data_IF_248735071325
#
_entry.id   IF_248735071325
#
_cell.length_a   1.000
_cell.length_b   1.000
_cell.length_c   1.000
_cell.angle_alpha   90.00
_cell.angle_beta   90.00
_cell.angle_gamma   90.00
#
_symmetry.space_group_name_H-M   'P 1'
#
loop_
_entity.id
_entity.type
_entity.pdbx_description
1 polymer ?
#
# COMPACT_ATOMS: atom_id res chain seq x y z
N UNK A 1 7.16 10.64 -11.85
CA UNK A 1 5.86 9.39 -11.70
C UNK A 1 5.84 9.32 -13.06
N UNK A 2 5.39 7.68 -13.39
CA UNK A 2 4.49 7.28 -14.70
C UNK A 2 3.96 8.17 -14.84
N UNK A 3 3.53 8.20 -16.84
CA UNK A 3 2.39 8.89 -17.22
C UNK A 3 1.19 8.16 -16.57
N UNK A 4 -0.19 8.79 -16.88
CA UNK A 4 -1.42 8.95 -16.52
C UNK A 4 -2.07 8.62 -17.70
N UNK A 5 -1.53 8.57 -19.08
CA UNK A 5 -2.27 9.01 -19.89
C UNK A 5 -3.41 7.62 -20.15
N UNK A 6 -4.60 7.78 -20.43
CA UNK A 6 -5.42 7.00 -21.04
C UNK A 6 -4.32 6.00 -22.19
N UNK A 7 -4.60 4.62 -22.16
CA UNK A 7 -3.94 3.84 -23.53
C UNK A 7 -4.96 3.99 -24.36
N UNK A 8 -6.16 4.39 -24.34
CA UNK A 8 -7.11 4.14 -25.48
C UNK A 8 -8.03 3.07 -25.21
N UNK A 9 -7.48 1.86 -24.60
CA UNK A 9 -8.31 0.97 -24.82
C UNK A 9 -10.49 1.24 -24.29
N UNK A 10 -10.90 0.58 -24.74
CA UNK A 10 -11.95 0.74 -24.22
C UNK A 10 -12.79 -0.31 -23.43
N UNK A 11 -13.73 0.00 -22.16
CA UNK A 11 -13.75 -1.08 -21.24
C UNK A 11 -13.92 -1.92 -21.98
N UNK A 12 -14.62 -2.70 -22.53
CA UNK A 12 -15.39 -3.89 -23.13
C UNK A 12 -14.12 -4.74 -23.41
N UNK A 13 -12.81 -3.80 -24.14
CA UNK A 13 -11.47 -4.79 -24.39
C UNK A 13 -11.33 -5.31 -22.96
N UNK A 14 -10.90 -4.13 -22.20
CA UNK A 14 -10.13 -4.39 -20.97
C UNK A 14 -10.87 -5.66 -19.90
N UNK A 15 -12.39 -6.00 -19.94
CA UNK A 15 -13.13 -6.46 -19.49
C UNK A 15 -13.11 -8.18 -20.13
N UNK A 16 -12.86 -8.01 -21.41
CA UNK A 16 -13.01 -9.35 -22.37
C UNK A 16 -11.39 -9.43 -22.09
N UNK A 17 -10.41 -9.31 -21.61
CA UNK A 17 -9.07 -9.56 -21.20
C UNK A 17 -8.99 -9.94 -19.76
N UNK A 18 -9.84 -9.01 -19.17
CA UNK A 18 -9.79 -9.98 -17.76
C UNK A 18 -10.58 -11.10 -17.27
N UNK A 19 -11.68 -11.45 -18.34
CA UNK A 19 -12.30 -12.50 -18.11
C UNK A 19 -11.29 -13.42 -19.09
N UNK A 20 -10.29 -13.32 -19.72
CA UNK A 20 -9.47 -14.22 -20.38
C UNK A 20 -8.35 -15.06 -19.37
N UNK A 21 -8.02 -13.57 -18.35
CA UNK A 21 -6.80 -14.01 -17.61
C UNK A 21 -7.25 -14.85 -16.46
N UNK A 22 -8.95 -14.32 -15.94
CA UNK A 22 -9.69 -15.06 -14.68
C UNK A 22 -9.46 -16.70 -14.90
N UNK A 23 -9.75 -17.32 -16.50
CA UNK A 23 -9.98 -18.47 -16.57
C UNK A 23 -8.69 -19.05 -17.20
N UNK A 24 -7.93 -18.88 -16.99
CA UNK A 24 -6.31 -18.85 -17.69
C UNK A 24 -5.67 -19.28 -16.67
N UNK A 25 -5.71 -18.51 -15.77
CA UNK A 25 -5.36 -18.54 -14.33
C UNK A 25 -3.87 -17.49 -14.31
N UNK A 26 -4.09 -16.31 -15.17
CA UNK A 26 -3.01 -15.47 -15.58
C UNK A 26 -3.20 -14.07 -14.65
N UNK A 27 -1.93 -13.52 -14.31
CA UNK A 27 -2.20 -12.35 -13.45
C UNK A 27 -2.82 -11.11 -13.87
N UNK A 28 -4.26 -11.13 -13.11
CA UNK A 28 -5.34 -9.85 -14.04
C UNK A 28 -4.22 -8.30 -13.79
N UNK A 29 -4.54 -8.19 -15.23
CA UNK A 29 -4.93 -6.64 -15.35
C UNK A 29 -5.50 -5.69 -14.25
N UNK A 30 -4.68 -5.23 -13.22
CA UNK A 30 -5.51 -4.30 -12.41
C UNK A 30 -5.11 -2.95 -12.87
N UNK A 31 -4.06 -2.87 -13.39
CA UNK A 31 -3.13 -1.39 -13.82
C UNK A 31 -4.26 -0.52 -14.97
N UNK A 32 -4.94 -1.65 -16.10
CA UNK A 32 -5.36 -0.71 -16.97
C UNK A 32 -7.00 -0.08 -16.22
N UNK A 33 -7.80 -0.78 -15.62
CA UNK A 33 -8.79 -0.46 -14.36
C UNK A 33 -8.57 0.75 -13.70
N UNK A 34 -7.30 0.91 -12.91
CA UNK A 34 -6.65 1.63 -11.83
C UNK A 34 -6.84 2.27 -12.75
N UNK A 35 -5.51 2.65 -13.74
CA UNK A 35 -5.22 3.91 -14.32
C UNK A 35 -6.42 4.56 -15.22
N UNK A 36 -7.44 3.58 -16.00
CA UNK A 36 -8.63 5.06 -16.37
C UNK A 36 -9.48 4.95 -15.65
N UNK A 37 -9.68 4.48 -14.54
CA UNK A 37 -10.33 5.01 -13.04
C UNK A 37 -9.90 6.08 -12.60
N UNK A 38 -8.67 6.51 -12.48
CA UNK A 38 -7.67 7.84 -12.02
C UNK A 38 -7.77 8.72 -12.87
N UNK A 39 -7.34 8.40 -14.32
CA UNK A 39 -7.74 9.56 -15.69
C UNK A 39 -8.98 10.34 -15.23
N UNK A 40 -9.96 9.31 -15.33
CA UNK A 40 -11.42 10.16 -15.30
C UNK A 40 -11.77 10.89 -14.15
N UNK A 41 -11.26 10.55 -12.91
CA UNK A 41 -11.20 11.08 -11.84
C UNK A 41 -10.12 12.14 -11.56
N UNK A 42 -9.19 12.21 -12.33
CA UNK A 42 -8.16 13.48 -12.41
C UNK A 42 -8.59 14.15 -13.74
N UNK A 43 -9.32 13.94 -14.70
CA UNK A 43 -9.80 15.41 -15.51
C UNK A 43 -10.75 15.95 -14.66
N UNK A 44 -11.90 15.04 -13.60
CA UNK A 44 -12.95 15.26 -13.05
C UNK A 44 -12.20 16.34 -12.22
N UNK A 45 -11.41 16.14 -10.90
CA UNK A 45 -10.94 17.15 -10.26
C UNK A 45 -10.55 18.61 -10.97
N UNK A 46 -9.20 18.34 -12.61
CA UNK A 46 -8.68 19.68 -13.11
C UNK A 46 -9.86 20.69 -13.34
N UNK A 47 -10.97 19.94 -14.14
CA UNK A 47 -11.94 20.34 -14.73
C UNK A 47 -13.04 21.48 -13.72
N UNK A 48 -13.34 20.46 -12.40
CA UNK A 48 -13.47 21.44 -10.74
C UNK A 48 -12.46 22.67 -10.64
N UNK A 49 -11.46 22.71 -10.77
CA UNK A 49 -10.16 23.63 -10.41
C UNK A 49 -10.24 24.46 -11.55
N UNK A 50 -10.65 24.58 -12.73
CA UNK A 50 -10.64 24.98 -14.17
C UNK A 50 -9.79 25.26 -14.77
N UNK A 51 -8.65 24.06 -14.74
CA UNK A 51 -7.46 24.43 -15.49
C UNK A 51 -6.36 23.26 -14.91
N UNK A 52 -5.45 22.81 -15.35
CA UNK A 52 -4.18 21.53 -15.52
C UNK A 52 -2.81 22.39 -14.90
N UNK A 53 -2.66 23.35 -15.34
CA UNK A 53 -1.38 24.42 -15.15
C UNK A 53 -1.69 26.04 -13.99
N UNK A 54 -1.01 25.78 -12.60
CA UNK A 54 -1.64 26.97 -11.65
C UNK A 54 0.29 27.27 -11.10
N UNK A 55 0.21 28.59 -10.65
CA UNK A 55 1.29 28.96 -9.98
C UNK A 55 1.82 28.43 -8.79
N UNK A 56 2.70 28.69 -8.66
CA UNK A 56 3.65 28.53 -7.70
C UNK A 56 2.73 28.83 -6.21
N UNK A 57 2.20 29.96 -6.53
CA UNK A 57 1.74 30.76 -5.47
C UNK A 57 -0.14 30.10 -5.20
N UNK A 58 -0.55 29.62 -6.28
CA UNK A 58 -2.10 29.41 -5.91
C UNK A 58 -2.03 28.24 -5.56
N UNK A 59 -2.98 28.34 -4.32
CA UNK A 59 -3.65 27.42 -3.36
C UNK A 59 -3.89 26.12 -4.04
N UNK A 60 -4.41 26.06 -5.97
CA UNK A 60 -5.34 24.83 -6.14
C UNK A 60 -3.66 23.82 -6.75
N UNK A 61 -2.67 24.61 -6.57
CA UNK A 61 -1.26 23.69 -7.09
C UNK A 61 -1.02 22.84 -6.03
N UNK A 62 -1.29 23.36 -4.47
CA UNK A 62 -1.01 22.25 -3.08
C UNK A 62 -2.34 21.15 -3.25
N UNK A 63 -3.38 21.64 -3.69
CA UNK A 63 -4.43 20.53 -3.24
C UNK A 63 -4.45 19.68 -4.55
N UNK A 64 -4.38 20.37 -6.11
CA UNK A 64 -4.28 19.71 -7.15
C UNK A 64 -3.02 18.25 -6.81
N UNK A 65 -2.28 18.47 -6.25
CA UNK A 65 -1.33 17.26 -5.87
C UNK A 65 -1.62 16.56 -4.68
N UNK A 66 -2.57 16.75 -3.69
CA UNK A 66 -2.95 16.06 -3.12
C UNK A 66 -3.94 15.22 -3.16
N UNK A 67 -5.21 15.60 -3.91
CA UNK A 67 -6.22 15.34 -4.49
C UNK A 67 -6.13 14.58 -5.60
N UNK A 68 -5.07 14.44 -6.64
CA UNK A 68 -4.49 13.36 -7.33
C UNK A 68 -4.03 12.24 -5.99
N UNK A 69 -3.10 12.58 -5.45
CA UNK A 69 -2.65 10.96 -4.76
C UNK A 69 -3.73 10.70 -4.17
N UNK A 70 -4.88 11.38 -3.07
CA UNK A 70 -6.24 10.89 -3.02
C UNK A 70 -6.83 10.11 -4.40
N UNK A 71 -7.08 10.19 -4.83
CA UNK A 71 -7.82 9.92 -6.11
C UNK A 71 -6.91 8.46 -6.77
N UNK A 72 -6.19 8.47 -6.67
CA UNK A 72 -5.12 7.64 -7.12
C UNK A 72 -5.63 6.62 -6.19
N UNK A 73 -5.53 6.90 -4.72
CA UNK A 73 -5.62 5.86 -3.90
C UNK A 73 -7.01 4.85 -3.73
N UNK A 74 -8.01 5.78 -3.92
CA UNK A 74 -9.51 5.76 -4.00
C UNK A 74 -9.14 4.84 -5.36
N UNK A 75 -8.77 4.71 -6.39
CA UNK A 75 -9.03 4.18 -7.77
C UNK A 75 -8.76 2.82 -7.56
N UNK A 76 -7.45 2.52 -6.54
CA UNK A 76 -6.97 1.34 -6.17
C UNK A 76 -7.74 0.64 -5.16
N UNK A 77 -8.34 0.97 -4.37
CA UNK A 77 -9.60 0.42 -3.45
C UNK A 77 -10.86 0.19 -3.94
N UNK A 78 -11.36 0.83 -5.08
CA UNK A 78 -12.36 1.04 -6.38
C UNK A 78 -12.24 -0.60 -6.56
N UNK A 79 -10.80 -0.73 -7.57
CA UNK A 79 -10.27 -1.90 -8.07
C UNK A 79 -10.56 -2.95 -7.69
N UNK A 80 -9.70 -3.08 -5.96
CA UNK A 80 -10.21 -4.17 -5.54
C UNK A 80 -11.06 -4.85 -5.30
N UNK A 81 -12.41 -3.78 -4.82
CA UNK A 81 -13.80 -3.92 -4.79
C UNK A 81 -14.61 -4.90 -6.12
N UNK A 82 -14.15 -4.43 -7.05
CA UNK A 82 -14.05 -4.50 -8.48
C UNK A 82 -13.46 -6.21 -8.76
N UNK A 83 -12.18 -6.31 -8.77
CA UNK A 83 -11.62 -7.70 -9.14
C UNK A 83 -12.02 -8.62 -7.81
N UNK A 84 -11.90 -8.23 -6.52
CA UNK A 84 -12.87 -9.75 -6.09
C UNK A 84 -14.14 -9.74 -6.43
N UNK A 85 -15.19 -8.78 -6.70
CA UNK A 85 -16.87 -9.31 -7.11
C UNK A 85 -16.28 -10.26 -8.70
N UNK A 86 -15.22 -9.72 -9.56
CA UNK A 86 -14.72 -10.51 -10.82
C UNK A 86 -14.45 -11.86 -10.73
N UNK A 87 -13.94 -12.23 -9.64
CA UNK A 87 -13.40 -13.49 -9.16
C UNK A 87 -14.69 -14.07 -8.60
N UNK A 88 -15.51 -14.12 -7.74
CA UNK A 88 -16.57 -14.40 -7.01
C UNK A 88 -17.68 -15.34 -8.65
N UNK A 89 -17.31 -14.44 -9.78
CA UNK A 89 -18.49 -15.30 -11.21
C UNK A 89 -17.36 -16.03 -11.69
N UNK A 90 -15.83 -16.62 -11.48
CA UNK A 90 -15.48 -17.75 -12.16
C UNK A 90 -16.49 -18.98 -11.97
N UNK A 91 -16.87 -19.14 -10.70
CA UNK A 91 -17.79 -20.21 -10.42
C UNK A 91 -19.07 -20.19 -10.21
N UNK A 92 -19.97 -21.37 -10.91
CA UNK A 92 -21.14 -21.35 -10.92
C UNK A 92 -21.45 -21.87 -9.33
N UNK A 93 -22.93 -21.62 -8.91
CA UNK A 93 -24.05 -22.26 -7.37
C UNK A 93 -23.22 -23.93 -7.04
N UNK A 94 -22.94 -24.59 -8.46
CA UNK A 94 -22.45 -25.92 -7.86
C UNK A 94 -20.67 -26.20 -7.96
N UNK A 95 -20.10 -24.76 -8.04
CA UNK A 95 -18.41 -24.81 -7.72
C UNK A 95 -17.50 -24.90 -9.01
N UNK A 96 -18.58 -25.30 -10.42
CA UNK A 96 -18.38 -25.50 -11.06
C UNK A 96 -17.74 -24.40 -12.05
N UNK A 97 -16.29 -24.32 -13.27
CA UNK A 97 -15.43 -23.07 -13.59
C UNK A 97 -16.53 -22.94 -14.61
N UNK A 98 -17.06 -21.68 -15.18
CA UNK A 98 -18.16 -20.80 -15.90
C UNK A 98 -17.06 -20.78 -17.23
N UNK A 99 -18.41 -20.55 -18.48
CA UNK A 99 -17.71 -20.09 -20.07
C UNK A 99 -17.37 -19.12 -20.28
N UNK A 100 -16.53 -18.79 -20.81
CA UNK A 100 -15.63 -17.83 -21.56
C UNK A 100 -17.35 -16.70 -21.22
N UNK A 101 -18.12 -16.93 -22.38
CA UNK A 101 -19.20 -15.77 -22.65
C UNK A 101 -19.71 -15.75 -21.57
N UNK A 102 -19.61 -16.47 -20.79
CA UNK A 102 -20.82 -16.14 -19.40
C UNK A 102 -19.98 -15.20 -18.10
N UNK A 103 -18.22 -15.66 -18.49
CA UNK A 103 -17.27 -14.87 -17.31
C UNK A 103 -17.13 -13.06 -18.06
N UNK A 104 -16.80 -13.14 -19.45
CA UNK A 104 -17.14 -11.81 -19.65
C UNK A 104 -18.29 -10.89 -19.56
N UNK A 105 -19.49 -12.19 -19.51
CA UNK A 105 -20.75 -11.10 -19.25
C UNK A 105 -20.79 -10.41 -18.00
N UNK A 106 -20.16 -11.52 -17.28
CA UNK A 106 -20.22 -10.97 -16.00
C UNK A 106 -19.75 -10.24 -14.96
N UNK A 107 -18.70 -10.15 -15.88
CA UNK A 107 -17.37 -9.39 -15.58
C UNK A 107 -17.48 -7.69 -15.98
N UNK A 108 -18.51 -7.81 -17.37
CA UNK A 108 -18.54 -6.72 -18.18
C UNK A 108 -20.00 -6.02 -17.38
N UNK A 109 -20.49 -7.18 -16.59
CA UNK A 109 -21.89 -6.02 -16.37
C UNK A 109 -21.90 -5.34 -14.77
N UNK A 110 -20.77 -6.67 -14.00
CA UNK A 110 -20.50 -6.30 -12.78
C UNK A 110 -18.98 -4.56 -13.07
N UNK A 111 -18.31 -4.44 -14.15
CA UNK A 111 -17.74 -3.13 -14.55
C UNK A 111 -18.68 -2.37 -15.19
N UNK A 112 -19.44 -2.21 -15.38
CA UNK A 112 -20.51 -1.56 -16.06
C UNK A 112 -21.13 -0.58 -14.39
N UNK A 113 -21.44 -1.39 -13.94
CA UNK A 113 -21.99 -0.77 -12.29
C UNK A 113 -21.36 0.40 -11.60
N UNK A 114 -19.67 -0.32 -11.33
CA UNK A 114 -18.42 0.37 -11.00
C UNK A 114 -18.32 1.42 -12.22
N UNK A 115 -17.91 1.31 -13.39
CA UNK A 115 -16.92 2.20 -13.74
C UNK A 115 -18.26 2.91 -15.01
N UNK A 116 -19.02 2.78 -15.13
CA UNK A 116 -20.09 3.84 -15.89
C UNK A 116 -21.30 4.62 -14.74
N UNK A 117 -21.89 3.49 -13.86
CA UNK A 117 -22.59 4.15 -12.93
C UNK A 117 -22.23 4.43 -11.57
N UNK A 118 -21.61 3.98 -10.83
CA UNK A 118 -20.94 4.89 -9.76
C UNK A 118 -19.90 5.94 -10.08
N UNK A 119 -19.08 5.59 -11.51
CA UNK A 119 -17.97 6.44 -11.80
C UNK A 119 -18.78 7.49 -12.05
N UNK A 120 -19.62 7.64 -12.72
CA UNK A 120 -20.71 9.25 -13.33
C UNK A 120 -20.44 9.66 -11.58
N UNK A 121 -20.93 9.20 -10.83
CA UNK A 121 -21.59 9.71 -9.28
C UNK A 121 -19.90 10.48 -8.90
N UNK A 122 -19.29 9.68 -8.87
CA UNK A 122 -17.85 9.54 -8.51
C UNK A 122 -17.07 11.20 -8.78
N UNK A 123 -17.44 11.07 -10.34
CA UNK A 123 -16.65 12.27 -11.12
C UNK A 123 -17.12 13.63 -10.44
N UNK A 124 -18.92 13.23 -10.47
CA UNK A 124 -19.11 14.89 -10.30
C UNK A 124 -18.98 14.97 -9.11
N UNK A 125 -19.22 14.24 -8.30
CA UNK A 125 -18.65 14.47 -6.67
C UNK A 125 -16.61 14.74 -6.55
N UNK A 126 -16.27 14.39 -6.98
CA UNK A 126 -14.62 15.08 -7.50
C UNK A 126 -14.99 16.88 -7.63
N UNK A 127 -15.33 16.68 -9.24
CA UNK A 127 -15.66 17.96 -9.58
C UNK A 127 -16.07 19.10 -8.72
N UNK A 128 -17.35 18.44 -8.21
CA UNK A 128 -17.83 19.59 -7.19
C UNK A 128 -16.96 19.83 -5.75
N UNK A 129 -15.82 18.69 -5.30
CA UNK A 129 -15.10 18.80 -4.28
C UNK A 129 -14.14 20.13 -4.85
N UNK A 130 -13.39 19.95 -5.51
CA UNK A 130 -12.46 20.79 -6.39
C UNK A 130 -12.84 22.13 -6.19
N UNK A 131 -13.87 21.98 -6.95
CA UNK A 131 -14.58 23.63 -6.92
C UNK A 131 -15.01 24.11 -5.58
N UNK A 132 -15.49 23.44 -4.82
CA UNK A 132 -15.54 23.93 -3.47
C UNK A 132 -14.04 24.11 -2.52
N UNK A 133 -13.76 23.49 -2.29
CA UNK A 133 -12.00 23.48 -2.55
C UNK A 133 -11.32 24.82 -2.94
N UNK A 134 -11.20 24.98 -4.52
CA UNK A 134 -10.75 26.25 -5.07
C UNK A 134 -11.74 27.79 -3.71
N UNK A 135 -13.01 27.35 -4.29
CA UNK A 135 -14.30 28.46 -3.11
C UNK A 135 -13.51 29.00 -1.97
N UNK A 136 -12.79 28.13 -1.39
CA UNK A 136 -12.17 28.28 0.14
C UNK A 136 -11.42 29.47 0.66
N UNK A 137 -10.45 29.89 -0.66
CA UNK A 137 -9.18 30.27 -0.76
C UNK A 137 -10.23 31.82 -1.31
N UNK A 138 -11.18 31.96 -2.42
CA UNK A 138 -11.42 32.42 -2.85
C UNK A 138 -12.73 33.97 -2.15
N UNK A 139 -13.77 32.64 -1.65
CA UNK A 139 -14.23 33.57 -0.31
C UNK A 139 -13.54 34.52 0.38
N UNK A 140 -13.45 35.78 0.37
CA UNK A 140 -12.68 37.03 1.08
C UNK A 140 -14.03 37.60 1.92
N UNK A 141 -14.92 36.82 2.60
CA UNK A 141 -15.14 37.36 3.91
C UNK A 141 -15.27 36.89 5.49
N UNK A 142 -15.37 37.73 6.20
CA UNK A 142 -15.53 36.61 7.85
C UNK A 142 -17.22 36.42 8.26
N UNK A 143 -17.88 36.46 7.26
CA UNK A 143 -18.49 35.25 7.12
C UNK A 143 -19.49 34.30 6.05
N UNK A 144 -19.26 33.26 6.29
CA UNK A 144 -19.96 32.30 5.58
C UNK A 144 -21.59 31.68 5.14
N UNK A 145 -22.05 31.94 3.42
CA UNK A 145 -23.45 31.62 3.59
C UNK A 145 -23.94 30.48 3.19
N UNK A 146 -24.42 29.21 3.49
CA UNK A 146 -24.97 27.56 3.31
C UNK A 146 -25.89 28.30 2.30
N UNK A 147 -25.73 28.17 0.77
CA UNK A 147 -26.58 28.30 -0.57
C UNK A 147 -27.36 27.10 -1.10
N UNK A 148 -28.59 26.68 -1.66
CA UNK A 148 -29.16 25.85 -2.67
C UNK A 148 -28.85 26.41 -3.96
N UNK A 149 -29.67 25.54 -4.70
CA UNK A 149 -29.89 26.00 -6.31
C UNK A 149 -31.41 25.99 -6.08
N UNK A 150 -32.18 25.89 -5.05
CA UNK A 150 -33.27 26.33 -4.77
C UNK A 150 -34.52 25.37 -5.65
N UNK A 151 -33.92 24.85 -6.69
CA UNK A 151 -34.92 24.05 -7.23
C UNK A 151 -35.45 22.78 -6.49
N UNK A 152 -36.12 21.76 -7.40
CA UNK A 152 -36.50 20.48 -7.08
C UNK A 152 -35.99 19.23 -6.76
N UNK A 153 -34.65 19.45 -6.89
CA UNK A 153 -34.03 18.27 -7.02
C UNK A 153 -33.10 18.76 -5.77
N UNK A 154 -32.87 19.99 -5.21
CA UNK A 154 -32.31 20.07 -3.75
C UNK A 154 -33.29 19.23 -2.84
N UNK A 155 -32.49 18.20 -2.35
CA UNK A 155 -33.06 17.48 -1.02
C UNK A 155 -33.58 18.31 0.16
N UNK A 156 -34.70 18.05 0.58
CA UNK A 156 -35.46 18.81 1.59
C UNK A 156 -34.60 18.86 2.72
N UNK A 157 -33.31 17.95 2.79
CA UNK A 157 -32.63 17.71 4.33
C UNK A 157 -31.99 18.89 4.31
N UNK A 158 -31.09 19.52 2.95
CA UNK A 158 -30.51 20.40 2.76
C UNK A 158 -31.13 21.55 2.52
N UNK A 159 -32.00 21.69 2.27
CA UNK A 159 -32.98 23.01 2.69
C UNK A 159 -33.14 23.48 3.71
N UNK A 160 -32.55 22.72 4.96
CA UNK A 160 -32.84 23.32 6.37
C UNK A 160 -32.04 24.40 6.27
N UNK A 161 -30.96 23.99 5.59
CA UNK A 161 -29.42 24.98 5.60
C UNK A 161 -29.80 26.11 4.84
N UNK A 162 -30.52 26.44 3.87
CA UNK A 162 -30.49 27.13 2.85
C UNK A 162 -30.70 28.88 3.49
N UNK A 163 -29.75 29.81 3.37
CA UNK A 163 -29.10 31.05 3.71
C UNK A 163 -28.86 30.87 5.41
N UNK A 164 -28.27 29.56 6.14
CA UNK A 164 -27.50 29.50 7.09
C UNK A 164 -26.22 30.41 6.80
N UNK A 165 -26.02 31.15 8.00
CA UNK A 165 -24.75 31.85 7.85
C UNK A 165 -24.11 31.62 9.43
N UNK A 166 -22.66 31.88 9.30
CA UNK A 166 -22.13 31.94 10.30
C UNK A 166 -20.76 32.07 9.72
N UNK A 167 -19.54 32.61 11.61
CA UNK A 167 -17.98 33.06 10.84
C UNK A 167 -17.16 32.01 9.93
N UNK A 168 -16.42 32.57 9.29
CA UNK A 168 -15.65 31.21 8.35
C UNK A 168 -14.65 31.01 9.04
N UNK A 169 -14.62 31.24 10.62
CA UNK A 169 -13.75 30.42 11.69
C UNK A 169 -14.34 29.46 12.39
N UNK A 170 -16.19 29.51 12.30
CA UNK A 170 -16.73 28.99 12.70
C UNK A 170 -16.67 27.14 12.99
N UNK A 171 -16.31 26.44 13.64
CA UNK A 171 -16.37 24.57 13.52
C UNK A 171 -17.27 24.46 12.75
N UNK A 172 -18.80 25.06 12.83
CA UNK A 172 -19.47 24.04 11.82
C UNK A 172 -19.01 23.80 9.89
N UNK A 173 -18.28 24.55 9.47
CA UNK A 173 -17.77 24.66 8.12
C UNK A 173 -16.71 23.44 8.08
N UNK A 174 -16.70 23.12 9.07
CA UNK A 174 -15.65 21.04 9.15
C UNK A 174 -16.53 20.12 8.52
N UNK A 175 -17.93 20.56 8.72
CA UNK A 175 -18.96 19.35 8.24
C UNK A 175 -20.03 20.28 7.33
N UNK A 176 -20.49 21.01 7.89
CA UNK A 176 -21.59 21.61 6.54
C UNK A 176 -20.74 22.50 5.20
N UNK A 177 -19.91 21.75 4.72
CA UNK A 177 -19.19 21.99 3.54
C UNK A 177 -19.62 21.46 2.19
N UNK A 178 -19.74 21.96 1.25
CA UNK A 178 -20.68 20.85 0.49
C UNK A 178 -19.60 20.26 -0.22
N UNK A 179 -19.45 19.02 -0.88
CA UNK A 179 -21.07 17.93 -1.10
C UNK A 179 -21.29 17.58 -0.02
N UNK A 180 -22.56 17.56 0.17
CA UNK A 180 -23.04 16.99 1.64
C UNK A 180 -23.70 15.93 1.17
N UNK A 181 -23.76 14.90 -0.17
CA UNK A 181 -24.43 13.69 -0.26
C UNK A 181 -24.02 13.90 -2.23
N UNK A 182 -23.69 12.61 -2.29
CA UNK A 182 -24.05 12.45 -4.23
C UNK A 182 -24.59 13.50 -5.10
N UNK A 183 -24.23 14.23 -5.82
CA UNK A 183 -25.00 15.41 -6.88
C UNK A 183 -25.27 16.18 -6.41
N UNK A 184 -24.93 16.64 -5.02
CA UNK A 184 -25.25 17.90 -4.37
C UNK A 184 -25.45 18.88 -4.70
N UNK A 185 -26.67 19.91 -4.88
CA UNK A 185 -26.58 20.75 -5.56
C UNK A 185 -26.86 22.47 -4.84
N UNK A 186 -25.59 22.27 -3.70
CA UNK A 186 -25.44 23.39 -2.94
C UNK A 186 -24.34 23.92 -2.91
N UNK A 187 -23.68 25.37 -2.61
CA UNK A 187 -23.00 25.89 -2.22
C UNK A 187 -22.40 27.11 -0.85
N UNK A 188 -21.38 27.23 -1.18
CA UNK A 188 -21.35 27.90 -0.24
C UNK A 188 -21.07 29.91 -0.59
N UNK A 189 -21.23 31.01 -0.22
CA UNK A 189 -20.75 31.81 -0.37
C UNK A 189 -20.34 33.05 0.56
N UNK A 190 -20.55 34.15 -0.41
CA UNK A 190 -20.03 35.72 1.17
C UNK A 190 -21.45 35.35 1.86
N UNK A 191 -21.31 35.74 3.24
CA UNK A 191 -22.45 35.89 3.92
C UNK A 191 -22.44 37.04 4.21
N UNK A 192 -23.37 37.56 5.32
CA UNK A 192 -23.42 38.74 6.09
C UNK A 192 -23.55 39.20 7.20
N UNK A 193 -23.22 39.61 8.70
CA UNK A 193 -23.07 39.19 10.32
C UNK A 193 -24.90 39.68 10.75
N UNK A 194 -25.31 40.04 9.53
CA UNK A 194 -26.95 40.55 9.58
C UNK A 194 -27.49 39.27 9.30
N UNK A 195 -26.98 38.34 8.56
CA UNK A 195 -28.08 37.29 8.54
C UNK A 195 -27.92 35.81 9.60
N UNK A 196 -27.21 36.24 10.09
CA UNK A 196 -26.53 35.16 11.57
C UNK A 196 -27.92 34.98 12.45
N UNK A 197 -28.67 33.84 12.43
CA UNK A 197 -29.10 33.94 13.35
C UNK A 197 -29.22 33.17 14.57
N UNK A 198 -30.04 33.61 15.45
CA UNK A 198 -29.93 33.24 16.89
C UNK A 198 -30.69 32.21 17.68
N UNK A 199 -31.72 31.78 16.58
CA UNK A 199 -32.36 29.95 16.56
C UNK A 199 -31.63 29.13 15.76
N UNK A 200 -31.36 30.10 14.37
CA UNK A 200 -30.40 28.30 13.14
C UNK A 200 -29.50 28.98 13.36
N UNK A 201 -28.91 28.88 14.34
CA UNK A 201 -27.05 28.59 14.96
C UNK A 201 -26.32 27.65 14.89
N UNK A 202 -24.74 27.83 14.98
CA UNK A 202 -24.18 26.89 14.68
C UNK A 202 -24.33 25.39 15.52
N UNK A 203 -24.84 25.26 16.70
CA UNK A 203 -25.14 24.19 17.62
C UNK A 203 -26.71 23.23 17.00
N UNK A 204 -27.80 24.03 16.70
CA UNK A 204 -28.60 23.65 15.98
C UNK A 204 -28.00 22.68 14.32
N UNK A 205 -27.08 23.85 14.09
CA UNK A 205 -26.32 23.04 12.48
C UNK A 205 -25.78 22.18 12.70
N UNK A 206 -25.17 22.00 13.95
CA UNK A 206 -24.52 20.49 13.84
C UNK A 206 -25.12 19.48 14.18
N UNK A 207 -26.24 19.76 14.67
CA UNK A 207 -27.17 18.74 15.01
C UNK A 207 -28.09 18.30 14.39
N UNK A 208 -28.38 18.98 13.06
CA UNK A 208 -28.81 19.06 11.78
C UNK A 208 -28.56 18.16 10.62
N UNK A 209 -26.83 18.42 10.52
CA UNK A 209 -26.10 17.81 9.62
C UNK A 209 -25.33 16.65 10.42
N UNK A 210 -25.08 16.61 11.63
CA UNK A 210 -24.82 14.67 12.06
C UNK A 210 -25.35 13.56 11.35
N UNK A 211 -27.15 13.47 11.20
CA UNK A 211 -27.51 12.11 10.92
C UNK A 211 -27.57 12.51 9.25
N UNK A 212 -26.99 13.08 8.72
CA UNK A 212 -26.52 13.31 6.73
C UNK A 212 -25.41 13.27 6.69
N UNK A 213 -24.39 13.56 7.58
CA UNK A 213 -22.89 13.33 6.87
C UNK A 213 -21.98 12.14 7.84
N UNK A 214 -22.48 12.41 9.07
CA UNK A 214 -21.56 11.51 10.27
C UNK A 214 -21.36 10.18 9.88
N UNK A 215 -20.04 9.86 9.97
CA UNK A 215 -19.42 8.17 9.20
C UNK A 215 -19.47 7.81 7.88
N UNK A 216 -19.70 9.09 7.27
CA UNK A 216 -19.56 9.11 5.62
C UNK A 216 -18.87 9.96 4.75
N UNK A 217 -18.18 9.61 3.68
CA UNK A 217 -16.78 10.84 3.41
C UNK A 217 -17.70 12.16 2.96
N UNK A 218 -18.98 12.49 3.44
CA UNK A 218 -19.21 13.70 3.68
C UNK A 218 -19.22 14.62 4.81
N UNK A 219 -18.62 13.60 5.64
CA UNK A 219 -18.25 14.91 6.80
C UNK A 219 -16.81 15.15 6.37
N UNK A 220 -16.39 15.96 6.18
CA UNK A 220 -15.08 16.52 5.43
C UNK A 220 -15.43 17.88 4.99
N UNK A 221 -14.41 18.79 4.96
CA UNK A 221 -13.79 19.88 4.02
C UNK A 221 -12.92 19.89 3.42
N UNK A 222 -13.39 19.03 2.09
CA UNK A 222 -11.87 19.10 1.38
C UNK A 222 -11.33 20.02 1.15
N UNK A 223 -11.70 21.16 1.16
CA UNK A 223 -10.14 22.22 1.07
C UNK A 223 -9.22 22.40 2.44
N UNK A 224 -9.71 21.88 3.25
CA UNK A 224 -9.23 22.47 4.79
C UNK A 224 -8.51 21.15 4.94
N UNK A 225 -9.00 19.66 4.47
CA UNK A 225 -8.07 18.58 4.69
C UNK A 225 -7.37 17.97 3.72
N UNK A 226 -7.53 18.51 2.42
CA UNK A 226 -6.92 18.38 0.87
C UNK A 226 -7.23 16.97 0.87
N UNK A 227 -8.03 15.97 1.36
CA UNK A 227 -9.04 15.30 0.84
C UNK A 227 -10.39 15.12 0.30
N UNK A 228 -10.65 13.98 -0.77
CA UNK A 228 -11.84 14.24 -1.02
C UNK A 228 -12.51 12.73 -0.20
N UNK A 229 -12.01 11.59 -1.26
CA UNK A 229 -12.26 10.17 -0.35
C UNK A 229 -11.19 9.96 0.85
N UNK A 230 -12.44 10.18 1.91
CA UNK A 230 -11.63 9.82 3.22
C UNK A 230 -11.92 8.27 3.60
N UNK A 231 -11.22 8.04 4.72
CA UNK A 231 -11.50 6.44 5.19
C UNK A 231 -13.26 6.01 5.46
N UNK A 232 -14.24 6.93 5.28
CA UNK A 232 -15.25 6.67 5.75
C UNK A 232 -15.97 6.05 4.56
N UNK A 233 -15.44 5.61 3.64
CA UNK A 233 -15.62 4.81 2.18
C UNK A 233 -16.21 4.02 2.19
N UNK A 234 -16.70 3.84 1.49
CA UNK A 234 -17.35 1.52 1.48
C UNK A 234 -16.17 0.72 0.99
N UNK A 235 -15.24 1.30 0.13
CA UNK A 235 -14.02 0.76 -0.44
C UNK A 235 -12.73 0.30 0.33
N UNK A 236 -12.47 1.55 1.17
CA UNK A 236 -11.59 1.44 2.56
C UNK A 236 -12.24 0.70 3.62
N UNK A 237 -13.14 0.40 3.65
CA UNK A 237 -13.62 -0.82 4.74
C UNK A 237 -13.49 -2.17 3.76
N UNK A 238 -14.40 -2.19 2.79
CA UNK A 238 -14.08 -3.50 2.42
C UNK A 238 -12.48 -4.29 2.01
N UNK A 239 -11.07 -3.11 1.97
CA UNK A 239 -10.28 -2.99 2.33
C UNK A 239 -9.61 -3.92 3.38
N UNK A 240 -10.83 -3.89 4.35
CA UNK A 240 -10.24 -4.26 5.95
C UNK A 240 -11.56 -5.30 6.45
N UNK A 241 -12.26 -5.74 5.84
CA UNK A 241 -13.55 -6.51 5.20
C UNK A 241 -13.21 -7.34 4.36
N UNK A 242 -12.50 -8.82 3.83
CA UNK A 242 -12.97 -9.41 2.98
C UNK A 242 -12.14 -9.42 1.62
N UNK A 243 -10.74 -8.68 1.61
CA UNK A 243 -9.68 -8.07 0.66
C UNK A 243 -9.16 -9.56 0.55
N UNK A 244 -9.43 -11.01 -0.08
CA UNK A 244 -9.42 -11.47 0.13
C UNK A 244 -8.89 -11.95 -2.13
N UNK A 245 -7.53 -11.14 -2.01
CA UNK A 245 -6.77 -11.13 -3.83
C UNK A 245 -7.03 -9.59 -4.49
N UNK A 246 -6.52 -9.07 -4.56
CA UNK A 246 -5.42 -7.95 -5.14
C UNK A 246 -5.58 -6.37 -4.43
N UNK A 247 -4.86 -5.74 -5.02
CA UNK A 247 -4.31 -4.52 -4.26
C UNK A 247 -3.75 -3.48 -5.07
N UNK A 248 -3.83 -2.36 -4.71
CA UNK A 248 -2.83 0.48 -4.88
C UNK A 248 -3.02 1.34 -3.74
N UNK A 249 -1.72 2.09 -2.48
CA UNK A 249 -1.57 1.25 -1.36
C UNK A 249 -1.60 2.05 -0.45
N UNK A 250 -2.23 1.81 0.76
CA UNK A 250 -2.20 2.24 2.24
C UNK A 250 -2.16 1.85 3.14
N UNK A 251 -1.28 2.19 4.35
CA UNK A 251 -1.09 1.22 6.02
C UNK A 251 -0.64 -0.19 5.62
N UNK A 252 0.10 -0.51 5.37
CA UNK A 252 0.81 -1.85 6.03
C UNK A 252 0.36 -2.68 6.52
N UNK A 253 0.70 -4.11 5.30
CA UNK A 253 0.54 -5.01 5.43
C UNK A 253 0.62 -6.03 6.91
N UNK A 254 0.03 -5.82 8.51
CA UNK A 254 0.60 -6.23 9.59
C UNK A 254 -0.12 -6.96 10.17
N UNK A 255 0.47 -7.93 10.11
CA UNK A 255 0.11 -9.54 11.30
C UNK A 255 0.11 -9.47 12.34
N UNK A 256 -1.17 -9.10 12.92
CA UNK A 256 -1.56 -9.44 14.33
C UNK A 256 -1.27 -10.80 14.80
N UNK A 257 -0.13 -10.90 15.57
CA UNK A 257 0.39 -12.04 16.05
C UNK A 257 -0.59 -12.76 17.13
N UNK A 258 -1.07 -11.79 17.52
CA UNK A 258 -2.45 -12.56 18.35
C UNK A 258 -3.22 -13.81 18.10
N UNK A 259 -3.54 -13.65 16.82
CA UNK A 259 -4.66 -14.25 15.86
C UNK A 259 -3.91 -15.75 15.46
N UNK A 260 -2.37 -15.57 15.50
CA UNK A 260 -2.06 -16.78 15.12
C UNK A 260 -1.11 -17.52 16.13
N UNK A 261 -0.80 -16.84 17.30
CA UNK A 261 0.53 -17.40 18.49
C UNK A 261 -0.62 -17.37 19.97
N UNK A 262 -1.13 -18.69 19.80
CA UNK A 262 -2.42 -19.10 21.45
C UNK A 262 -1.57 -19.61 22.65
N UNK A 263 -0.22 -19.62 23.07
CA UNK A 263 0.52 -19.60 23.88
C UNK A 263 1.32 -18.08 24.00
N UNK A 264 2.45 -18.27 25.03
CA UNK A 264 3.24 -17.25 25.44
C UNK A 264 4.45 -17.42 24.24
N UNK A 265 4.64 -18.17 23.55
CA UNK A 265 5.76 -19.17 22.62
C UNK A 265 4.69 -19.44 21.91
N UNK A 266 4.83 -19.32 20.30
CA UNK A 266 4.86 -19.96 19.14
C UNK A 266 4.75 -21.35 18.96
N UNK A 267 4.58 -22.13 18.58
CA UNK A 267 4.83 -23.70 18.32
C UNK A 267 5.22 -23.35 16.73
N UNK A 268 6.17 -24.46 16.80
CA UNK A 268 6.81 -24.58 14.74
C UNK A 268 5.62 -24.56 14.43
N UNK A 269 4.13 -24.97 14.39
CA UNK A 269 3.40 -25.05 13.08
C UNK A 269 2.87 -23.93 13.28
N UNK A 270 2.61 -22.65 14.63
CA UNK A 270 2.32 -21.35 14.34
C UNK A 270 3.46 -20.36 13.65
N UNK A 271 4.74 -20.86 14.19
CA UNK A 271 5.98 -20.53 13.37
C UNK A 271 5.73 -20.25 11.59
N UNK A 272 5.06 -21.25 11.17
CA UNK A 272 5.27 -21.93 9.85
C UNK A 272 3.93 -21.24 9.34
N UNK A 273 3.26 -20.95 10.00
CA UNK A 273 1.66 -20.62 9.68
C UNK A 273 1.75 -19.07 9.21
N UNK A 274 2.26 -17.82 10.09
CA UNK A 274 3.37 -16.71 10.34
C UNK A 274 3.95 -16.64 8.74
N UNK A 275 4.82 -17.29 8.83
CA UNK A 275 5.38 -16.89 7.41
C UNK A 275 5.32 -17.24 6.29
N UNK A 276 4.04 -18.20 6.20
CA UNK A 276 2.92 -18.59 5.42
C UNK A 276 2.38 -17.22 5.14
N UNK A 277 1.49 -16.99 5.86
CA UNK A 277 0.67 -15.51 5.82
C UNK A 277 1.70 -14.58 5.46
N UNK A 278 2.90 -14.57 5.92
CA UNK A 278 4.09 -12.93 5.82
C UNK A 278 4.36 -13.03 4.16
N UNK A 279 4.51 -14.31 3.67
CA UNK A 279 4.62 -14.56 1.95
C UNK A 279 3.62 -14.49 1.33
N UNK A 280 1.71 -14.85 2.17
CA UNK A 280 0.66 -14.38 1.25
C UNK A 280 0.26 -12.62 1.44
N UNK A 281 0.83 -12.25 2.77
CA UNK A 281 0.60 -10.87 2.50
C UNK A 281 1.60 -9.95 1.31
N UNK A 282 2.84 -10.67 1.38
CA UNK A 282 3.75 -9.82 0.39
C UNK A 282 4.71 -11.04 -0.26
N UNK A 283 3.61 -11.30 -1.27
CA UNK A 283 3.85 -12.11 -2.75
C UNK A 283 5.14 -11.79 -3.32
N UNK A 284 5.75 -10.14 -3.41
CA UNK A 284 6.84 -9.63 -3.99
C UNK A 284 8.09 -9.91 -3.17
N UNK A 285 7.98 -10.97 -2.13
CA UNK A 285 8.85 -11.27 -1.43
C UNK A 285 9.41 -12.60 -1.84
N UNK A 286 8.86 -13.16 -2.55
CA UNK A 286 8.97 -14.97 -2.46
C UNK A 286 8.48 -14.75 -4.17
N UNK A 287 9.72 -15.37 -5.15
CA UNK A 287 9.33 -15.37 -7.06
C UNK A 287 7.98 -15.98 -6.92
N UNK A 288 8.27 -17.10 -6.73
CA UNK A 288 7.19 -17.66 -6.73
C UNK A 288 6.12 -18.62 -6.11
N UNK A 289 5.71 -17.50 -4.24
CA UNK A 289 5.58 -18.13 -3.17
C UNK A 289 6.25 -18.53 -2.14
N UNK A 290 5.95 -19.25 -1.18
CA UNK A 290 6.92 -20.24 -0.49
C UNK A 290 5.82 -21.28 0.19
N UNK A 291 6.39 -22.62 -0.10
CA UNK A 291 5.67 -23.68 -0.22
C UNK A 291 6.17 -24.05 1.30
N UNK A 292 6.93 -23.66 1.83
CA UNK A 292 7.48 -24.77 3.18
C UNK A 292 7.70 -24.10 4.16
N UNK A 293 8.07 -24.00 5.30
CA UNK A 293 8.83 -23.74 6.33
C UNK A 293 9.42 -25.05 7.45
N UNK A 294 11.02 -25.14 7.31
CA UNK A 294 11.58 -26.59 8.14
C UNK A 294 11.58 -26.04 8.98
N UNK A 295 12.08 -27.08 10.42
CA UNK A 295 12.68 -26.70 11.88
C UNK A 295 13.59 -27.79 11.66
N UNK A 296 15.07 -27.49 11.34
CA UNK A 296 15.87 -28.78 11.63
C UNK A 296 16.86 -28.38 12.32
N UNK A 297 17.85 -29.61 12.63
CA UNK A 297 19.17 -29.18 13.61
C UNK A 297 20.00 -29.13 12.85
N UNK A 298 20.61 -28.27 12.05
CA UNK A 298 21.88 -27.85 11.08
C UNK A 298 22.75 -27.10 12.13
N UNK A 299 23.88 -27.69 11.68
CA UNK A 299 25.28 -27.11 12.23
C UNK A 299 26.01 -26.22 10.68
N UNK A 300 25.47 -26.26 9.78
CA UNK A 300 26.27 -26.10 8.92
C UNK A 300 25.52 -24.49 8.84
N UNK A 301 24.28 -24.22 8.87
CA UNK A 301 23.97 -22.31 8.33
C UNK A 301 22.56 -22.66 9.51
N UNK A 302 22.50 -20.88 9.78
CA UNK A 302 21.34 -20.55 10.90
C UNK A 302 20.22 -21.01 10.32
N UNK A 303 20.16 -20.18 9.02
CA UNK A 303 18.56 -20.18 8.75
C UNK A 303 19.13 -20.88 6.93
N UNK A 304 18.38 -21.08 5.94
CA UNK A 304 18.45 -21.52 5.03
C UNK A 304 17.01 -21.03 3.66
N UNK A 305 17.52 -20.84 2.63
CA UNK A 305 16.70 -20.53 1.33
C UNK A 305 16.97 -21.96 0.39
N UNK A 306 15.96 -22.63 -0.07
CA UNK A 306 15.90 -23.43 -0.94
C UNK A 306 14.83 -23.37 -1.93
N UNK A 307 15.07 -23.69 -3.28
CA UNK A 307 13.75 -24.26 -4.26
C UNK A 307 14.47 -24.81 -5.11
N UNK A 308 13.30 -25.49 -6.25
CA UNK A 308 13.89 -25.88 -7.32
C UNK A 308 14.08 -24.82 -8.37
N UNK A 309 14.55 -25.80 -9.49
CA UNK A 309 14.61 -24.70 -10.57
C UNK A 309 14.77 -25.93 -11.68
N UNK A 310 13.92 -25.62 -13.38
CA UNK A 310 13.72 -26.42 -14.64
C UNK A 310 14.80 -25.77 -15.76
N UNK A 311 16.03 -26.80 -15.69
CA UNK A 311 16.93 -26.03 -16.95
C UNK A 311 16.45 -26.75 -17.82
N UNK A 312 15.37 -26.99 -17.96
CA UNK A 312 14.37 -27.39 -19.52
C UNK A 312 13.61 -26.46 -19.95
N UNK A 313 12.83 -25.94 -18.98
CA UNK A 313 11.68 -24.54 -19.28
C UNK A 313 12.89 -23.34 -19.11
N UNK A 314 14.13 -23.31 -18.33
CA UNK A 314 14.48 -21.97 -17.90
C UNK A 314 14.31 -21.71 -16.49
N UNK A 315 13.72 -21.79 -16.17
CA UNK A 315 12.47 -21.47 -14.43
C UNK A 315 12.51 -22.00 -13.14
N UNK A 316 12.06 -21.15 -12.50
CA UNK A 316 11.60 -21.61 -10.92
C UNK A 316 10.57 -22.78 -10.69
N UNK A 317 10.85 -23.60 -9.82
CA UNK A 317 9.69 -24.71 -9.84
C UNK A 317 8.96 -24.88 -8.62
N UNK A 318 7.91 -24.79 -8.34
CA UNK A 318 7.21 -24.83 -6.64
C UNK A 318 7.57 -23.37 -6.52
N UNK A 319 7.64 -23.08 -5.35
CA UNK A 319 7.43 -22.46 -4.15
C UNK A 319 8.61 -22.47 -3.52
N UNK A 320 9.13 -21.12 -2.88
CA UNK A 320 10.52 -21.18 -1.76
C UNK A 320 10.95 -22.08 -0.91
N UNK A 321 11.51 -22.83 -0.11
CA UNK A 321 11.23 -23.68 1.38
C UNK A 321 12.12 -22.89 2.11
N UNK A 322 11.90 -22.41 3.38
CA UNK A 322 12.81 -22.04 4.01
C UNK A 322 12.84 -22.55 4.95
N UNK A 323 14.34 -23.06 5.64
CA UNK A 323 14.42 -23.72 6.71
C UNK A 323 15.36 -23.10 7.70
N UNK A 324 14.49 -23.07 9.38
CA UNK A 324 15.18 -22.54 10.48
C UNK A 324 15.93 -23.56 11.32
N UNK A 325 17.22 -22.74 11.70
CA UNK A 325 17.95 -24.11 12.26
C UNK A 325 17.79 -23.93 13.73
N UNK A 326 17.42 -25.12 14.64
CA UNK A 326 17.29 -25.29 15.98
C UNK A 326 18.53 -25.64 16.47
N UNK A 327 19.50 -25.54 16.12
CA UNK A 327 21.24 -25.79 16.76
C UNK A 327 21.88 -24.61 17.42
N UNK A 328 22.50 -24.58 18.69
CA UNK A 328 22.79 -23.30 19.12
C UNK A 328 24.36 -23.27 18.52
N UNK A 329 24.48 -22.18 18.03
CA UNK A 329 26.35 -21.92 17.45
C UNK A 329 26.85 -21.06 19.30
N UNK A 330 27.20 -22.11 19.85
CA UNK A 330 27.81 -21.64 20.74
C UNK A 330 28.82 -20.62 21.25
N UNK A 331 29.51 -20.35 20.01
CA UNK A 331 30.61 -19.58 19.94
C UNK A 331 30.05 -17.98 19.76
N UNK A 332 28.69 -17.69 19.41
CA UNK A 332 27.49 -16.73 19.53
C UNK A 332 26.91 -16.65 20.49
N UNK A 333 26.70 -17.80 21.18
CA UNK A 333 25.08 -18.29 21.85
C UNK A 333 24.01 -17.88 21.35
N UNK A 334 23.89 -18.65 19.96
CA UNK A 334 22.78 -17.99 19.50
C UNK A 334 22.01 -19.43 18.77
N UNK A 335 20.67 -19.69 19.03
CA UNK A 335 20.13 -20.41 18.60
C UNK A 335 18.75 -19.94 17.36
N UNK A 336 18.87 -20.18 16.19
CA UNK A 336 18.09 -19.43 15.15
C UNK A 336 16.67 -19.23 15.48
N UNK A 337 16.55 -20.48 15.83
CA UNK A 337 14.84 -20.68 15.95
C UNK A 337 14.22 -20.91 16.72
N UNK A 338 15.29 -20.90 18.58
CA UNK A 338 14.31 -19.98 19.65
C UNK A 338 14.47 -18.35 19.32
N UNK A 339 15.54 -17.87 19.32
CA UNK A 339 15.59 -16.62 19.32
C UNK A 339 14.44 -16.09 18.49
N UNK A 340 14.34 -16.96 17.12
CA UNK A 340 13.18 -15.97 16.48
C UNK A 340 11.54 -16.48 17.19
N UNK A 341 11.62 -17.78 17.61
CA UNK A 341 10.41 -18.06 18.84
C UNK A 341 10.40 -16.78 19.59
N UNK A 342 11.19 -16.64 19.97
CA UNK A 342 11.21 -15.68 22.05
C UNK A 342 10.92 -13.91 21.21
N UNK A 343 11.70 -13.61 19.94
CA UNK A 343 11.32 -12.86 19.13
C UNK A 343 9.63 -12.06 18.82
N UNK A 344 9.35 -13.45 18.76
CA UNK A 344 8.08 -13.23 17.34
C UNK A 344 6.78 -13.15 19.09
N UNK A 345 7.23 -14.07 20.45
CA UNK A 345 6.68 -13.63 21.16
C UNK A 345 6.81 -12.41 21.81
N UNK A 346 7.95 -11.93 22.08
CA UNK A 346 8.38 -10.41 22.35
C UNK A 346 6.78 -9.23 21.60
N UNK A 347 7.82 -9.27 20.14
CA UNK A 347 6.35 -8.79 19.67
C UNK A 347 4.91 -8.90 19.83
N UNK A 348 4.45 -10.09 20.00
CA UNK A 348 3.03 -10.16 20.31
C UNK A 348 2.45 -9.49 21.76
N UNK A 349 3.44 -9.81 23.09
CA UNK A 349 3.56 -9.28 24.05
C UNK A 349 3.88 -7.54 23.73
N UNK A 350 3.91 -6.99 23.21
CA UNK A 350 4.68 -5.38 22.93
C UNK A 350 5.83 -5.24 23.51
N UNK A 351 6.79 -6.28 24.27
CA UNK A 351 8.05 -6.12 24.63
C UNK A 351 8.97 -5.84 23.48
N UNK A 352 10.33 -5.45 24.34
CA UNK A 352 11.50 -5.24 23.51
C UNK A 352 12.11 -6.24 23.37
N UNK A 353 12.40 -6.52 21.99
CA UNK A 353 12.91 -8.10 21.87
C UNK A 353 15.00 -7.80 22.56
N UNK A 354 15.63 -9.04 22.25
CA UNK A 354 17.12 -9.04 22.71
C UNK A 354 17.70 -8.59 21.44
N UNK A 355 19.46 -8.28 21.38
CA UNK A 355 20.23 -8.32 19.98
C UNK A 355 19.73 -9.51 19.51
N UNK A 356 19.51 -10.79 20.16
CA UNK A 356 20.05 -11.98 19.23
C UNK A 356 18.20 -11.60 18.77
N UNK A 357 17.26 -11.64 19.16
CA UNK A 357 16.03 -11.94 19.26
C UNK A 357 15.81 -11.70 17.93
N UNK A 358 16.19 -10.29 17.22
CA UNK A 358 15.72 -9.16 16.91
C UNK A 358 16.71 -9.64 15.52
N UNK A 359 17.91 -9.99 15.51
CA UNK A 359 18.98 -10.75 14.56
C UNK A 359 18.21 -11.74 14.13
N UNK A 360 17.76 -12.74 14.50
CA UNK A 360 16.70 -13.71 14.20
C UNK A 360 15.88 -13.49 13.02
N UNK A 361 15.22 -12.01 13.32
CA UNK A 361 14.28 -11.65 11.88
C UNK A 361 15.57 -11.15 10.65
N UNK A 362 17.01 -10.32 11.09
CA UNK A 362 17.88 -9.93 10.19
C UNK A 362 18.24 -11.56 9.39
N UNK A 363 18.75 -12.38 9.98
CA UNK A 363 19.15 -13.88 9.61
C UNK A 363 18.15 -14.51 8.69
N UNK A 364 16.80 -13.82 9.12
CA UNK A 364 15.59 -14.65 8.06
C UNK A 364 15.04 -14.06 7.00
N UNK A 365 15.69 -12.73 7.07
CA UNK A 365 14.91 -11.78 5.89
C UNK A 365 16.31 -12.06 4.63
N UNK A 366 17.72 -12.19 5.21
CA UNK A 366 18.84 -12.15 3.92
C UNK A 366 18.18 -13.99 3.53
N UNK A 367 17.83 -14.76 3.57
CA UNK A 367 16.83 -15.89 3.31
C UNK A 367 15.63 -15.50 2.38
N UNK A 368 15.18 -14.53 2.63
CA UNK A 368 14.19 -14.04 2.28
C UNK A 368 14.60 -13.06 0.81
N UNK A 369 15.75 -12.12 1.37
CA UNK A 369 16.30 -11.86 -0.13
C UNK A 369 16.89 -12.87 -1.17
N UNK A 370 17.64 -13.96 -0.62
CA UNK A 370 17.63 -15.00 -1.39
C UNK A 370 16.54 -15.44 -2.35
N UNK A 371 15.05 -15.62 -1.32
CA UNK A 371 14.18 -15.78 -2.24
C UNK A 371 13.71 -14.81 -3.41
N UNK A 372 13.81 -13.72 -3.47
CA UNK A 372 13.27 -12.34 -3.88
C UNK A 372 13.83 -12.49 -5.15
N UNK A 373 15.24 -12.58 -5.37
CA UNK A 373 15.98 -12.50 -6.36
C UNK A 373 15.56 -12.78 -7.78
N UNK A 374 15.77 -12.65 -8.86
CA UNK A 374 15.59 -13.51 -10.27
C UNK A 374 16.58 -14.01 -10.72
N UNK A 375 18.19 -14.05 -9.99
CA UNK A 375 19.03 -14.54 -10.70
C UNK A 375 18.75 -16.33 -10.84
N UNK A 376 19.44 -17.19 -11.75
CA UNK A 376 19.27 -18.00 -12.38
C UNK A 376 20.29 -19.12 -11.65
N UNK A 377 20.25 -19.95 -11.09
CA UNK A 377 20.85 -20.73 -9.93
C UNK A 377 22.41 -20.95 -11.73
N UNK A 378 23.46 -20.99 -10.89
CA UNK A 378 24.81 -20.88 -10.88
C UNK A 378 25.91 -21.29 -9.99
N UNK A 379 27.19 -21.76 -10.57
CA UNK A 379 28.13 -21.51 -9.85
C UNK A 379 28.66 -20.65 -10.12
N UNK A 380 28.68 -19.79 -8.84
CA UNK A 380 29.45 -18.46 -8.76
C UNK A 380 31.27 -18.43 -8.54
N UNK A 381 32.43 -18.10 -8.40
CA UNK A 381 33.18 -17.90 -8.32
C UNK A 381 33.51 -17.86 -6.87
N UNK A 382 34.45 -18.24 -5.97
CA UNK A 382 34.80 -17.56 -4.46
C UNK A 382 34.58 -15.90 -4.20
N UNK A 383 35.34 -15.46 -5.18
CA UNK A 383 35.08 -13.97 -5.13
C UNK A 383 33.41 -13.79 -5.60
N UNK A 384 32.36 -14.34 -6.87
CA UNK A 384 31.36 -13.79 -6.82
C UNK A 384 30.37 -14.03 -5.58
N UNK A 385 30.44 -15.15 -4.77
CA UNK A 385 30.24 -15.38 -3.69
C UNK A 385 30.33 -14.78 -2.89
N UNK A 386 31.65 -13.93 -2.20
CA UNK A 386 31.80 -13.01 -1.60
C UNK A 386 31.04 -11.86 -1.57
N UNK A 387 30.86 -11.06 -3.12
CA UNK A 387 30.37 -10.19 -3.44
C UNK A 387 28.56 -10.18 -3.41
N UNK A 388 28.43 -11.55 -3.95
CA UNK A 388 27.10 -11.69 -3.58
C UNK A 388 26.38 -11.75 -1.90
N UNK A 389 27.10 -12.59 -0.81
CA UNK A 389 26.95 -12.49 0.19
C UNK A 389 27.18 -11.39 0.85
N UNK A 390 28.00 -10.67 0.77
CA UNK A 390 28.29 -9.23 1.27
C UNK A 390 26.70 -8.22 0.64
N UNK A 391 26.64 -8.22 -0.68
CA UNK A 391 25.52 -7.04 -0.35
C UNK A 391 24.40 -7.95 -0.03
N UNK A 392 23.85 -9.06 -0.27
CA UNK A 392 22.38 -9.88 0.50
C UNK A 392 22.64 -9.49 2.19
N UNK A 393 23.65 -9.50 2.56
CA UNK A 393 23.93 -9.21 3.95
C UNK A 393 23.55 -8.08 4.72
N UNK A 394 24.45 -6.63 3.83
CA UNK A 394 24.25 -5.26 3.69
C UNK A 394 22.87 -4.85 3.51
N UNK A 395 22.24 -5.15 2.28
CA UNK A 395 21.13 -5.05 2.44
C UNK A 395 19.77 -5.21 2.96
N UNK A 396 19.94 -6.48 3.51
CA UNK A 396 19.70 -7.30 4.62
C UNK A 396 19.36 -6.69 6.09
N UNK A 397 20.62 -6.16 6.78
CA UNK A 397 20.46 -5.12 7.73
C UNK A 397 20.10 -3.83 7.89
N UNK A 398 20.06 -3.66 6.27
CA UNK A 398 19.49 -2.16 6.14
C UNK A 398 18.05 -2.38 5.96
N UNK A 399 17.52 -3.38 5.46
CA UNK A 399 15.61 -3.31 5.30
C UNK A 399 15.07 -4.36 6.08
N UNK A 400 15.62 -5.09 7.16
CA UNK A 400 15.36 -5.96 7.44
C UNK A 400 13.95 -5.41 8.74
N UNK A 401 13.97 -4.24 9.44
CA UNK A 401 13.30 -3.26 10.00
C UNK A 401 11.19 -3.51 9.50
N UNK A 402 11.43 -3.30 7.68
CA UNK A 402 10.29 -3.08 7.24
C UNK A 402 9.51 -5.07 7.39
N UNK A 403 10.49 -6.04 7.48
CA UNK A 403 10.07 -7.23 7.43
C UNK A 403 9.36 -7.33 9.24
N UNK A 404 10.27 -6.78 10.15
CA UNK A 404 9.69 -6.95 11.01
C UNK A 404 8.35 -5.97 11.75
N UNK A 405 7.95 -4.83 10.79
CA UNK A 405 7.07 -3.77 11.14
C UNK A 405 5.74 -4.52 10.53
N UNK A 406 6.13 -5.48 9.28
CA UNK A 406 4.92 -6.67 9.04
C UNK A 406 4.69 -7.25 9.67
N UNK A 407 5.29 -7.47 10.98
CA UNK A 407 4.83 -8.65 12.04
C UNK A 407 4.12 -7.76 13.07
N UNK A 408 4.15 -6.35 13.01
CA UNK A 408 3.76 -5.88 14.02
C UNK A 408 4.59 -5.44 15.01
N UNK A 409 6.21 -5.57 14.95
CA UNK A 409 7.37 -5.49 15.76
C UNK A 409 7.65 -3.90 15.29
N UNK A 410 9.08 -3.26 16.47
CA UNK A 410 9.49 -2.53 16.37
C UNK A 410 11.09 -2.78 16.14
N UNK A 411 11.65 -2.75 15.25
CA UNK A 411 13.22 -2.76 15.12
C UNK A 411 13.81 -1.66 16.11
N UNK A 412 14.70 -2.08 17.27
CA UNK A 412 15.39 -1.24 18.15
C UNK A 412 16.99 -1.63 18.34
N UNK A 413 17.27 -2.55 17.43
CA UNK A 413 18.83 -2.86 17.94
C UNK A 413 19.52 -2.94 15.97
N UNK A 414 19.15 -1.93 15.03
CA UNK A 414 19.29 -2.25 13.81
C UNK A 414 20.61 -1.96 13.85
N UNK A 415 21.21 -0.14 14.53
CA UNK A 415 21.90 0.14 14.59
C UNK A 415 23.23 -0.61 14.90
N UNK A 416 23.33 -1.28 16.17
CA UNK A 416 24.24 -2.66 16.90
C UNK A 416 24.15 -3.73 16.15
N UNK A 417 22.71 -4.42 15.21
CA UNK A 417 22.83 -5.20 14.40
C UNK A 417 23.90 -4.65 12.84
N UNK A 418 23.71 -3.99 12.64
CA UNK A 418 24.82 -2.66 11.17
C UNK A 418 25.87 -3.11 11.46
N UNK A 419 26.48 -3.31 12.80
CA UNK A 419 27.99 -3.19 13.64
C UNK A 419 28.61 -4.41 13.69
N UNK A 420 27.63 -5.20 14.56
CA UNK A 420 27.92 -6.49 15.09
C UNK A 420 27.22 -7.57 14.74
N UNK A 421 26.06 -7.72 14.14
CA UNK A 421 25.29 -9.07 13.28
C UNK A 421 26.46 -9.91 13.09
N UNK A 422 26.03 -11.05 13.69
CA UNK A 422 27.27 -12.56 13.12
C UNK A 422 27.54 -12.72 11.60
N UNK A 423 26.60 -12.98 10.95
CA UNK A 423 26.74 -13.33 9.24
C UNK A 423 27.51 -12.19 8.60
N UNK A 424 28.58 -12.90 8.14
CA UNK A 424 29.95 -12.72 7.27
C UNK A 424 30.31 -10.94 7.91
N UNK A 425 30.22 -10.74 9.05
CA UNK A 425 30.89 -9.89 9.72
C UNK A 425 32.31 -9.08 9.31
N UNK A 426 33.12 -9.70 9.11
CA UNK A 426 34.21 -9.10 8.34
C UNK A 426 34.36 -8.51 7.06
N UNK A 427 33.43 -8.72 6.21
CA UNK A 427 32.97 -8.27 4.92
C UNK A 427 32.26 -7.05 4.66
N UNK A 428 31.00 -6.97 5.38
CA UNK A 428 30.43 -6.21 6.34
C UNK A 428 31.05 -4.58 6.43
N UNK A 429 31.96 -4.91 7.61
CA UNK A 429 32.74 -3.76 8.04
C UNK A 429 33.84 -3.41 7.25
N UNK A 430 34.59 -4.44 6.27
CA UNK A 430 35.20 -3.97 5.11
C UNK A 430 34.76 -3.12 3.90
N UNK A 431 32.93 -3.69 3.71
CA UNK A 431 32.42 -2.82 2.95
C UNK A 431 31.70 -1.44 3.05
N UNK A 432 31.54 -1.44 4.52
CA UNK A 432 30.80 -0.30 5.00
C UNK A 432 31.93 0.66 5.20
N UNK A 433 32.97 0.44 5.39
CA UNK A 433 34.41 1.32 5.97
C UNK A 433 34.39 1.57 4.15
N UNK A 434 34.54 0.77 3.07
CA UNK A 434 34.65 1.00 1.69
C UNK A 434 33.28 2.12 1.27
N UNK A 435 32.50 2.60 1.81
CA UNK A 435 31.32 3.52 1.47
C UNK A 435 31.82 4.76 1.76
N UNK A 436 32.28 4.49 3.43
CA UNK A 436 32.61 5.98 4.38
C UNK A 436 34.01 6.17 3.72
N UNK A 437 34.52 5.99 3.05
CA UNK A 437 35.92 6.36 2.95
C UNK A 437 35.55 6.96 1.77
N UNK A 438 34.79 7.11 0.36
CA UNK A 438 34.38 7.88 -0.08
C UNK A 438 32.70 8.28 -0.37
N UNK A 439 32.32 8.99 1.50
CA UNK A 439 31.36 9.89 2.00
C UNK A 439 30.20 9.26 1.25
N UNK A 440 30.06 7.90 0.97
CA UNK A 440 28.53 7.29 0.30
C UNK A 440 27.44 7.05 1.16
N UNK A 441 26.54 7.72 1.48
CA UNK A 441 25.63 7.06 2.17
C UNK A 441 25.33 5.58 2.52
N UNK A 442 24.89 4.99 3.11
CA UNK A 442 24.68 3.61 3.68
C UNK A 442 23.37 3.26 3.05
N UNK A 443 22.13 4.14 3.47
CA UNK A 443 20.67 3.96 2.96
C UNK A 443 20.27 4.11 1.58
N UNK A 444 21.16 5.11 1.54
CA UNK A 444 21.46 5.07 -0.43
C UNK A 444 22.27 4.08 -0.78
N UNK A 445 23.08 3.71 -0.52
CA UNK A 445 23.91 2.79 -1.07
C UNK A 445 23.27 1.25 -1.06
N UNK A 446 22.04 0.91 0.07
CA UNK A 446 21.58 -0.68 0.23
C UNK A 446 19.97 -0.54 -0.92
N UNK A 447 19.56 1.16 -1.12
CA UNK A 447 18.86 1.11 -2.62
C UNK A 447 18.98 1.04 -3.08
N UNK A 448 20.09 1.97 -3.68
CA UNK A 448 21.08 1.19 -5.05
C UNK A 448 21.63 0.28 -5.89
N UNK A 449 21.93 -0.58 -4.96
CA UNK A 449 22.55 -2.03 -5.09
C UNK A 449 21.23 -3.12 -5.07
N UNK A 450 20.28 -2.76 -4.25
CA UNK A 450 19.23 -3.71 -4.30
C UNK A 450 18.77 -4.26 -5.06
N UNK A 451 18.18 -2.96 -6.94
CA UNK A 451 17.93 -3.78 -7.90
C UNK A 451 18.71 -4.77 -8.79
N UNK A 452 20.14 -4.40 -8.68
CA UNK A 452 21.34 -5.08 -9.11
C UNK A 452 21.25 -6.60 -8.64
N UNK A 453 21.54 -6.71 -7.21
CA UNK A 453 21.01 -8.08 -6.06
C UNK A 453 19.70 -9.20 -6.32
N UNK A 454 18.72 -8.51 -6.63
CA UNK A 454 17.74 -8.82 -7.18
C UNK A 454 17.68 -8.93 -8.57
N UNK A 455 18.63 -9.06 -9.70
CA UNK A 455 18.33 -9.26 -10.83
C UNK A 455 19.32 -10.37 -11.46
N UNK A 456 20.69 -9.93 -11.50
CA UNK A 456 21.78 -10.94 -11.31
C UNK A 456 22.87 -11.16 -10.53
N UNK A 457 23.23 -11.84 -9.54
CA UNK A 457 24.39 -12.08 -8.42
C UNK A 457 25.56 -12.12 -9.38
N UNK A 458 25.81 -12.76 -11.10
CA UNK A 458 26.83 -12.54 -11.44
C UNK A 458 27.88 -11.44 -11.57
N UNK A 459 26.81 -10.74 -11.60
CA UNK A 459 26.97 -8.67 -12.24
C UNK A 459 27.34 -8.45 -11.00
N UNK A 460 27.03 -8.51 -9.52
CA UNK A 460 27.01 -7.94 -8.40
C UNK A 460 28.46 -6.94 -8.43
N UNK A 461 29.38 -8.20 -8.73
CA UNK A 461 30.65 -7.58 -8.13
C UNK A 461 31.34 -6.24 -8.84
N UNK A 462 31.39 -6.41 -10.62
CA UNK A 462 31.21 -5.48 -11.04
C UNK A 462 30.17 -4.42 -10.78
N UNK A 463 28.99 -4.15 -10.42
CA UNK A 463 27.76 -3.16 -10.41
C UNK A 463 28.60 -2.13 -8.84
N UNK A 464 29.03 -2.83 -7.68
CA UNK A 464 30.17 -2.56 -7.09
C UNK A 464 30.89 -1.56 -7.25
N UNK A 465 31.98 -2.20 -8.14
CA UNK A 465 33.01 -1.20 -8.74
C UNK A 465 32.66 -0.01 -9.64
N UNK A 466 31.58 -0.11 -10.01
CA UNK A 466 30.79 0.89 -10.88
C UNK A 466 30.26 1.91 -10.02
N UNK A 467 29.46 1.56 -9.31
CA UNK A 467 29.04 2.19 -8.12
C UNK A 467 29.76 3.14 -7.49
N UNK A 468 30.89 2.23 -6.53
CA UNK A 468 32.23 3.05 -6.12
C UNK A 468 32.52 4.47 -6.76
N UNK A 469 32.55 4.13 -8.38
CA UNK A 469 33.39 5.35 -9.69
C UNK A 469 32.10 6.23 -9.32
N UNK A 470 31.29 5.85 -9.77
CA UNK A 470 29.90 6.99 -9.90
C UNK A 470 29.25 7.71 -8.81
N UNK A 471 29.45 7.18 -7.57
CA UNK A 471 29.20 7.98 -6.67
C UNK A 471 30.06 8.12 -5.30
N UNK A 472 31.28 7.99 -5.42
CA UNK A 472 32.59 9.10 -4.84
C UNK A 472 32.25 10.41 -5.31
N UNK A 473 33.05 11.29 -3.65
CA UNK A 473 33.24 12.77 -3.65
C UNK A 473 34.12 13.31 -4.26
#
# INVERSE_FOLDING_TARGET
MPDLADNGENWDDIYTEIARQLLEGEDLDTDSVYRKTAAELVEAMNKGFGGTVFDDNDSRKALQTKFTQNIEHFSYAKTLTQFHLFKDHLFNDKGQIQSFAAVKKAVADTGEVFNNNYLRAEHQFVTQSAIMAHKWDTLNSEYLEFSTVGDSLVRPEHKLFDKFTAPKTDKIWLRLYTPLDWGCRCTVIPGKATNVSKEYNSDWANKMVDPLVKGTIFDNNVALTGVIFNDKHPYFKISDKKTAGIKKPSKENVIDLNNHIKGEFPTNKEIKNILMEYARISPSDFRNGLDDVKFLKSKSYMMQHSMSYSPYTGDWVGGSKITLSSYEFSSIKFNPLEEFRAGLAAIKKGSKMTFNQEYSFESLWHEILHAKTKTKPSRLSQIGTKNMETINQFCARHTYPDFIKKLGGEAIHQKDILDNGYGYKSWITEFRQGLKNRNIDEFKAAKDLMPFLMTDYSSIGSKVVEYYKENAK
#
